data_IF_235194841571
#
_entry.id   IF_235194841571
#
_cell.length_a   1.000
_cell.length_b   1.000
_cell.length_c   1.000
_cell.angle_alpha   90.00
_cell.angle_beta   90.00
_cell.angle_gamma   90.00
#
_symmetry.space_group_name_H-M   'P 1'
#
loop_
_entity.id
_entity.type
_entity.pdbx_description
1 polymer ?
#
# COMPACT_ATOMS: atom_id res chain seq x y z
N UNK A 1 24.18 23.09 1.56
CA UNK A 1 23.47 22.92 2.70
C UNK A 1 23.74 21.97 3.23
N UNK A 2 24.45 21.68 4.69
CA UNK A 2 24.48 20.76 4.98
C UNK A 2 23.20 20.00 5.71
N UNK A 3 23.07 18.64 4.91
CA UNK A 3 21.29 18.03 5.27
C UNK A 3 21.38 17.57 6.82
N UNK A 4 21.21 18.02 7.63
CA UNK A 4 21.10 17.75 9.03
C UNK A 4 19.69 16.69 9.03
N UNK A 5 20.89 15.15 9.14
CA UNK A 5 19.88 13.79 8.86
C UNK A 5 19.26 13.70 10.77
N UNK A 6 17.86 14.34 10.47
CA UNK A 6 17.28 13.82 11.95
C UNK A 6 16.89 12.13 11.92
N UNK A 7 17.46 12.02 13.19
CA UNK A 7 17.61 10.52 13.93
C UNK A 7 16.05 10.26 13.98
N UNK A 8 15.51 9.36 13.60
CA UNK A 8 13.93 9.01 13.87
C UNK A 8 13.95 8.86 15.26
N UNK A 9 12.47 8.10 16.19
CA UNK A 9 12.81 7.67 17.57
C UNK A 9 13.14 6.24 17.14
N UNK A 10 12.53 5.24 16.38
CA UNK A 10 12.84 4.63 16.31
C UNK A 10 13.85 4.25 14.88
N UNK A 11 14.89 3.21 15.01
CA UNK A 11 15.89 2.75 13.46
C UNK A 11 15.16 2.76 12.53
N UNK A 12 15.52 2.97 11.18
CA UNK A 12 15.21 2.81 10.12
C UNK A 12 14.99 1.32 9.78
N UNK A 13 15.89 0.68 9.99
CA UNK A 13 15.58 -0.72 10.14
C UNK A 13 14.09 -1.26 10.63
N UNK A 14 14.35 -1.03 11.66
CA UNK A 14 12.86 -1.26 12.60
C UNK A 14 11.53 -0.83 12.28
N UNK A 15 11.98 0.35 11.88
CA UNK A 15 10.47 1.12 11.04
C UNK A 15 9.77 0.33 9.87
N UNK A 16 11.27 0.06 9.26
CA UNK A 16 11.01 -0.73 7.87
C UNK A 16 10.33 -2.84 8.39
N UNK A 17 10.67 -3.00 9.43
CA UNK A 17 10.54 -4.33 10.15
C UNK A 17 8.85 -3.90 10.30
N UNK A 18 8.57 -3.24 11.22
CA UNK A 18 6.97 -2.63 11.66
C UNK A 18 6.06 -2.69 10.69
N UNK A 19 6.13 -1.56 9.71
CA UNK A 19 5.87 -2.03 8.44
C UNK A 19 5.46 -2.61 7.47
N UNK A 20 6.65 -3.94 7.19
CA UNK A 20 6.45 -5.14 6.55
C UNK A 20 5.30 -5.80 7.63
N UNK A 21 5.61 -6.37 8.48
CA UNK A 21 4.53 -6.86 9.27
C UNK A 21 3.65 -6.43 9.51
N UNK A 22 3.10 -5.52 9.91
CA UNK A 22 1.84 -4.64 9.97
C UNK A 22 1.06 -4.73 8.52
N UNK A 23 1.60 -4.87 7.32
CA UNK A 23 1.01 -5.27 6.09
C UNK A 23 1.18 -6.52 5.89
N UNK A 24 1.67 -7.49 6.53
CA UNK A 24 1.61 -9.13 6.26
C UNK A 24 0.80 -9.53 6.77
N UNK A 25 0.38 -8.84 8.63
CA UNK A 25 -0.36 -8.97 9.13
C UNK A 25 -2.41 -8.81 8.42
N UNK A 26 -2.49 -7.78 7.75
CA UNK A 26 -3.14 -7.15 7.46
C UNK A 26 -3.74 -7.75 5.92
N UNK A 27 -2.90 -7.80 4.87
CA UNK A 27 -3.01 -8.52 3.81
C UNK A 27 -2.34 -9.74 3.47
N UNK A 28 -1.51 -10.05 3.76
CA UNK A 28 -0.55 -11.47 4.09
C UNK A 28 -1.13 -12.56 3.38
N UNK A 29 -2.33 -12.77 3.77
CA UNK A 29 -3.48 -14.43 3.42
C UNK A 29 -4.27 -13.58 2.32
N UNK A 30 -4.40 -12.15 1.86
CA UNK A 30 -5.19 -12.06 0.84
C UNK A 30 -4.61 -12.29 -1.10
N UNK A 31 -5.22 -13.19 -1.70
CA UNK A 31 -5.13 -13.38 -2.81
C UNK A 31 -4.92 -12.10 -3.59
N UNK A 32 -6.42 -10.99 -3.98
CA UNK A 32 -6.62 -10.03 -4.63
C UNK A 32 -6.90 -9.34 -3.45
N UNK A 33 -7.01 -7.35 -4.43
CA UNK A 33 -7.19 -6.43 -4.09
C UNK A 33 -9.20 -6.77 -3.95
N UNK A 34 -9.41 -6.53 -2.61
CA UNK A 34 -10.90 -5.98 -2.31
C UNK A 34 -11.39 -4.62 -1.90
N UNK A 35 -12.09 -4.12 -3.10
CA UNK A 35 -12.13 -2.72 -1.95
C UNK A 35 -12.88 -2.46 -1.12
N UNK A 36 -13.73 -3.58 -0.83
CA UNK A 36 -14.62 -3.26 0.73
C UNK A 36 -14.14 -3.65 2.00
N UNK A 37 -12.70 -3.91 1.84
CA UNK A 37 -11.91 -4.44 3.00
C UNK A 37 -10.65 -3.80 3.09
N UNK A 38 -10.52 -2.63 2.48
CA UNK A 38 -9.38 -1.44 2.34
C UNK A 38 -9.59 -0.80 3.71
N UNK A 39 -10.88 -0.46 3.86
CA UNK A 39 -11.31 0.21 5.30
C UNK A 39 -10.55 -0.62 6.76
N UNK A 40 -10.95 -1.71 6.65
CA UNK A 40 -10.45 -2.88 7.95
C UNK A 40 -8.70 -3.31 7.61
N UNK A 41 -8.27 -3.13 6.08
CA UNK A 41 -6.77 -3.47 6.12
C UNK A 41 -6.09 -1.78 6.37
N UNK A 42 -6.82 -0.91 6.06
CA UNK A 42 -5.73 0.16 6.90
C UNK A 42 -5.76 0.71 7.93
N UNK A 43 -6.93 0.26 8.58
CA UNK A 43 -7.18 0.40 10.16
C UNK A 43 -6.66 -0.40 10.99
N UNK A 44 -6.52 -1.60 10.31
CA UNK A 44 -5.05 -2.70 10.84
C UNK A 44 -3.77 -2.20 11.07
N UNK A 45 -3.23 -1.81 9.40
CA UNK A 45 -2.08 -1.49 9.35
C UNK A 45 -1.81 -0.27 10.15
N UNK A 46 -2.46 0.60 10.23
CA UNK A 46 -2.35 2.01 11.18
C UNK A 46 -2.09 2.05 12.48
N UNK A 47 -2.91 0.67 13.12
CA UNK A 47 -3.20 0.62 14.62
C UNK A 47 -2.22 -0.19 15.06
N UNK A 48 -1.96 -1.30 13.81
CA UNK A 48 -0.40 -1.79 14.29
C UNK A 48 0.96 -1.15 14.28
N UNK A 49 1.33 -0.34 13.53
CA UNK A 49 2.00 0.61 13.46
C UNK A 49 2.10 1.73 14.56
N UNK A 50 0.98 2.00 14.85
CA UNK A 50 1.00 3.12 16.30
C UNK A 50 1.23 2.66 17.50
N UNK A 51 0.77 1.34 17.40
CA UNK A 51 1.17 0.68 18.70
C UNK A 51 2.51 -0.29 19.08
N UNK A 52 3.05 -0.11 18.07
CA UNK A 52 4.78 -0.62 17.96
C UNK A 52 5.53 0.70 18.26
N UNK A 53 5.60 1.98 17.48
CA UNK A 53 6.36 2.88 17.49
C UNK A 53 6.22 3.51 18.71
N UNK A 54 4.87 3.49 19.93
CA UNK A 54 4.68 4.12 20.74
C UNK A 54 5.02 3.11 21.92
N UNK A 55 5.14 2.06 21.57
CA UNK A 55 5.65 1.10 22.74
C UNK A 55 8.02 1.04 22.29
N UNK A 56 7.79 1.07 21.61
CA UNK A 56 9.31 1.19 21.59
C UNK A 56 10.05 2.49 21.32
N UNK A 57 9.30 3.88 21.49
CA UNK A 57 9.79 4.67 21.52
C UNK A 57 9.70 5.57 22.66
N UNK A 58 8.87 5.30 23.70
CA UNK A 58 7.98 5.50 25.03
C UNK A 58 9.26 5.50 26.07
N UNK A 59 9.99 6.08 26.94
CA UNK A 59 10.69 5.74 28.11
C UNK A 59 9.67 4.57 29.27
N UNK A 60 10.27 3.63 29.97
CA UNK A 60 9.41 3.07 31.06
C UNK A 60 9.56 4.08 32.06
N UNK A 61 8.02 4.18 32.22
CA UNK A 61 7.77 5.21 33.42
C UNK A 61 7.86 6.63 33.33
N UNK A 62 7.77 6.80 31.75
CA UNK A 62 8.10 8.39 31.76
C UNK A 62 6.73 8.91 30.89
N UNK A 63 6.48 10.11 30.42
CA UNK A 63 5.63 10.53 29.16
C UNK A 63 6.02 10.31 28.18
N UNK A 64 5.21 10.24 27.30
CA UNK A 64 5.39 10.10 26.18
C UNK A 64 6.50 11.56 25.22
N UNK A 65 7.41 11.05 24.82
CA UNK A 65 8.52 12.26 24.26
C UNK A 65 8.17 12.64 22.85
N UNK A 66 7.14 11.88 21.92
CA UNK A 66 7.03 12.12 20.42
C UNK A 66 5.43 12.28 20.18
N UNK A 67 4.45 12.73 19.20
CA UNK A 67 3.48 12.46 18.85
C UNK A 67 3.80 11.83 17.14
N UNK A 68 2.95 10.89 17.26
CA UNK A 68 2.64 9.87 15.60
C UNK A 68 1.45 10.03 15.03
N UNK A 69 1.91 10.65 13.48
CA UNK A 69 0.98 10.48 12.62
C UNK A 69 1.79 8.96 11.66
N UNK A 70 0.28 8.20 11.12
CA UNK A 70 0.44 7.37 10.10
C UNK A 70 -0.49 7.25 9.21
N UNK A 71 0.07 7.15 7.98
CA UNK A 71 -1.19 7.26 7.10
C UNK A 71 -0.50 6.13 6.15
N UNK A 72 -1.81 5.31 5.91
CA UNK A 72 -1.53 4.19 4.90
C UNK A 72 -2.59 4.30 3.73
N UNK A 73 -2.26 3.75 2.47
CA UNK A 73 -2.60 4.02 1.07
C UNK A 73 -3.02 2.46 0.59
N UNK A 74 -3.96 2.10 -0.04
CA UNK A 74 -4.19 0.57 -0.80
C UNK A 74 -3.76 1.17 -1.82
N UNK A 75 -3.38 0.54 -2.87
CA UNK A 75 -3.34 1.15 -4.74
C UNK A 75 -3.84 -0.32 -4.96
N UNK A 76 -4.63 -0.19 -5.86
CA UNK A 76 -4.98 -0.93 -6.81
C UNK A 76 -4.49 -1.41 -8.07
N UNK A 77 -3.49 -2.24 -8.73
CA UNK A 77 -3.06 -2.02 -9.86
C UNK A 77 -3.54 -2.43 -11.29
N UNK A 78 -3.59 -1.88 -12.16
CA UNK A 78 -4.42 -1.97 -12.94
C UNK A 78 -4.46 -3.42 -13.80
N UNK A 79 -5.97 -4.00 -13.12
CA UNK A 79 -6.61 -4.85 -14.00
C UNK A 79 -6.88 -4.63 -15.69
N UNK A 80 -6.60 -5.90 -16.55
CA UNK A 80 -6.94 -4.93 -17.80
C UNK A 80 -8.23 -5.84 -17.84
N UNK A 81 -8.86 -4.63 -18.51
CA UNK A 81 -9.89 -4.29 -18.70
C UNK A 81 -11.22 -5.85 -19.34
N UNK A 82 -10.30 -6.65 -20.22
CA UNK A 82 -11.13 -7.79 -20.40
C UNK A 82 -11.79 -8.56 -19.06
N UNK A 83 -10.50 -8.64 -17.85
CA UNK A 83 -11.22 -9.16 -16.46
C UNK A 83 -11.99 -8.82 -15.78
N UNK A 84 -12.97 -7.18 -15.95
CA UNK A 84 -13.27 -6.22 -15.63
C UNK A 84 -15.15 -7.10 -15.77
N UNK A 85 -14.87 -7.75 -16.99
CA UNK A 85 -16.68 -8.27 -17.63
C UNK A 85 -16.83 -9.62 -17.24
N UNK A 86 -15.94 -10.43 -16.31
CA UNK A 86 -16.68 -11.60 -15.24
C UNK A 86 -17.70 -10.73 -14.55
N UNK A 87 -18.95 -10.81 -14.90
CA UNK A 87 -19.94 -10.47 -13.98
C UNK A 87 -20.19 -11.23 -13.55
N UNK A 88 -20.73 -11.30 -12.37
CA UNK A 88 -21.17 -12.50 -10.81
C UNK A 88 -22.62 -12.96 -11.45
N UNK A 89 -22.38 -13.92 -11.51
CA UNK A 89 -23.81 -15.01 -11.73
C UNK A 89 -23.76 -16.23 -12.39
N UNK A 90 -23.97 -17.57 -11.48
CA UNK A 90 -24.46 -18.85 -12.15
C UNK A 90 -25.57 -18.32 -12.85
N UNK A 91 -25.53 -19.16 -14.15
CA UNK A 91 -26.82 -19.68 -14.84
C UNK A 91 -26.44 -19.56 -16.23
N UNK A 92 -26.35 -20.62 -16.73
CA UNK A 92 -26.45 -21.42 -18.26
C UNK A 92 -28.26 -20.99 -18.07
N UNK A 93 -29.03 -21.61 -19.25
CA UNK A 93 -28.59 -21.39 -21.08
C UNK A 93 -29.59 -20.26 -21.74
N UNK A 94 -28.80 -20.27 -22.73
CA UNK A 94 -29.29 -20.83 -24.72
C UNK A 94 -29.12 -19.59 -25.38
N UNK A 95 -28.80 -20.62 -26.35
CA UNK A 95 -28.45 -19.38 -27.85
C UNK A 95 -29.07 -18.87 -28.41
N UNK A 96 -28.46 -17.88 -29.16
CA UNK A 96 -28.56 -17.51 -30.70
C UNK A 96 -29.01 -16.42 -31.03
N UNK A 97 -27.78 -15.60 -31.89
CA UNK A 97 -28.04 -13.96 -32.52
C UNK A 97 -26.70 -13.52 -32.73
N UNK A 98 -26.10 -13.50 -33.94
CA UNK A 98 -25.41 -13.70 -34.43
C UNK A 98 -24.64 -11.83 -34.78
N UNK A 99 -23.82 -11.10 -34.20
CA UNK A 99 -23.15 -9.69 -34.36
C UNK A 99 -21.64 -10.14 -34.37
N UNK A 100 -21.16 -10.24 -35.72
CA UNK A 100 -19.54 -10.81 -36.01
C UNK A 100 -18.90 -9.04 -35.51
N UNK A 101 -18.19 -8.84 -34.87
CA UNK A 101 -17.06 -8.57 -34.09
C UNK A 101 -16.25 -8.72 -34.12
N UNK A 102 -15.02 -9.05 -35.38
CA UNK A 102 -13.80 -9.55 -35.33
C UNK A 102 -12.76 -8.53 -34.86
N UNK A 103 -12.91 -8.89 -33.41
CA UNK A 103 -11.18 -8.31 -32.94
C UNK A 103 -10.46 -9.69 -32.44
N UNK A 104 -9.30 -9.25 -32.99
CA UNK A 104 -8.38 -10.87 -32.95
C UNK A 104 -7.61 -10.54 -32.01
N UNK A 105 -7.63 -9.88 -30.74
CA UNK A 105 -7.00 -10.41 -29.57
C UNK A 105 -7.14 -10.54 -28.40
N UNK A 106 -7.69 -11.47 -28.84
CA UNK A 106 -8.18 -12.76 -27.42
C UNK A 106 -7.19 -13.45 -27.38
N UNK A 107 -5.92 -12.97 -26.42
CA UNK A 107 -5.31 -13.69 -25.54
C UNK A 107 -3.63 -13.10 -24.74
N UNK A 108 -3.78 -12.02 -24.85
CA UNK A 108 -2.57 -10.90 -24.24
C UNK A 108 -2.92 -10.78 -23.62
N UNK A 109 -1.78 -11.30 -22.43
CA UNK A 109 -1.65 -10.54 -21.02
C UNK A 109 -1.37 -9.20 -21.23
N UNK A 110 -1.57 -7.95 -20.45
CA UNK A 110 -0.70 -7.12 -20.88
C UNK A 110 0.73 -7.44 -20.66
N UNK A 111 1.38 -7.01 -21.71
CA UNK A 111 3.12 -7.37 -21.54
C UNK A 111 3.64 -5.86 -21.78
N UNK A 112 5.18 -5.61 -20.87
CA UNK A 112 5.31 -4.48 -20.76
C UNK A 112 6.39 -4.65 -22.51
N UNK A 113 7.27 -3.29 -22.24
CA UNK A 113 7.82 -2.85 -23.28
C UNK A 113 9.11 -3.88 -23.42
N UNK A 114 9.18 -4.91 -22.75
CA UNK A 114 9.98 -5.64 -22.56
C UNK A 114 9.08 -7.20 -22.84
N UNK A 115 8.26 -7.16 -23.49
CA UNK A 115 7.25 -8.42 -23.71
C UNK A 115 7.13 -9.64 -22.63
N UNK A 116 7.05 -9.03 -21.50
CA UNK A 116 7.21 -9.76 -19.89
C UNK A 116 5.68 -9.45 -19.61
N UNK A 117 4.58 -10.14 -19.14
CA UNK A 117 3.29 -10.02 -18.19
C UNK A 117 4.00 -8.81 -17.46
N UNK A 118 3.24 -7.52 -17.29
CA UNK A 118 3.12 -6.55 -16.35
C UNK A 118 1.73 -6.40 -16.24
N UNK A 119 1.73 -5.96 -14.84
CA UNK A 119 0.68 -5.65 -14.03
C UNK A 119 0.69 -3.77 -14.57
N UNK A 120 0.04 -3.28 -15.25
CA UNK A 120 0.24 -1.77 -15.43
C UNK A 120 0.15 -1.89 -14.29
N UNK A 121 1.13 -0.58 -13.58
CA UNK A 121 0.95 0.44 -12.10
C UNK A 121 0.02 1.41 -12.72
N UNK A 122 -0.59 1.66 -12.13
CA UNK A 122 -1.59 3.48 -12.35
C UNK A 122 0.03 4.36 -11.60
N UNK A 123 0.24 5.61 -12.18
CA UNK A 123 1.16 6.40 -11.59
C UNK A 123 0.87 6.87 -10.94
N UNK A 124 1.55 7.18 -9.40
CA UNK A 124 1.43 8.06 -8.40
C UNK A 124 2.11 8.35 -7.71
N UNK A 125 2.26 9.67 -7.72
CA UNK A 125 2.86 10.70 -6.90
C UNK A 125 2.63 11.36 -5.87
N UNK A 126 3.68 11.24 -4.58
CA UNK A 126 2.92 11.38 -3.39
C UNK A 126 4.35 12.75 -2.75
N UNK A 127 3.32 13.98 -1.93
CA UNK A 127 4.92 14.70 -1.45
C UNK A 127 4.26 14.76 -0.45
N UNK A 128 4.98 15.19 0.93
CA UNK A 128 4.33 16.10 2.05
C UNK A 128 5.56 17.39 2.16
N UNK A 129 4.49 18.62 2.72
CA UNK A 129 5.55 19.02 3.50
C UNK A 129 5.04 19.68 4.90
N UNK A 130 5.70 20.15 5.94
CA UNK A 130 5.62 20.66 7.14
C UNK A 130 6.47 21.77 7.48
N UNK A 131 6.01 22.63 8.66
CA UNK A 131 6.96 23.46 9.08
C UNK A 131 7.18 22.80 10.44
N UNK A 132 7.74 22.78 10.92
CA UNK A 132 8.21 21.66 12.29
C UNK A 132 9.57 21.73 12.87
N UNK A 133 10.04 21.21 13.63
CA UNK A 133 11.55 21.36 14.07
C UNK A 133 12.12 21.02 13.68
N UNK A 134 12.93 21.13 12.90
CA UNK A 134 14.09 20.33 11.26
C UNK A 134 15.09 19.52 12.16
N UNK A 135 15.12 19.44 13.53
CA UNK A 135 16.38 18.87 14.81
C UNK A 135 15.76 17.28 14.99
N UNK A 136 14.44 17.54 15.20
CA UNK A 136 13.60 16.47 16.06
C UNK A 136 12.34 15.78 15.46
N UNK A 137 11.86 16.40 14.40
CA UNK A 137 10.58 16.65 13.64
C UNK A 137 10.98 15.69 12.74
N UNK A 138 10.07 15.02 12.14
CA UNK A 138 10.56 13.67 10.59
C UNK A 138 9.65 13.20 10.14
N UNK A 139 9.78 12.76 8.94
CA UNK A 139 8.82 11.89 8.06
C UNK A 139 9.72 10.26 7.51
N UNK A 140 9.04 9.48 7.72
CA UNK A 140 9.74 8.26 6.86
C UNK A 140 8.48 7.79 5.92
N UNK A 141 8.87 7.50 4.93
CA UNK A 141 7.99 6.43 3.80
C UNK A 141 8.42 5.46 3.27
N UNK A 142 7.11 3.94 3.44
CA UNK A 142 7.93 2.75 2.59
C UNK A 142 6.55 2.34 1.58
N UNK A 143 7.34 1.71 0.86
CA UNK A 143 5.96 0.89 -0.04
C UNK A 143 6.29 -0.34 0.51
N UNK A 144 5.25 -1.57 0.80
CA UNK A 144 5.03 -2.79 0.55
C UNK A 144 4.51 -3.14 -1.07
N UNK A 145 5.45 -3.50 -1.38
CA UNK A 145 4.71 -4.25 -3.05
C UNK A 145 4.03 -5.54 -2.73
N UNK A 146 2.97 -5.81 -3.17
CA UNK A 146 2.18 -6.97 -2.59
C UNK A 146 2.25 -7.71 -3.70
N UNK A 147 2.92 -7.41 -4.82
CA UNK A 147 3.58 -8.19 -6.44
C UNK A 147 2.28 -8.54 -7.56
N UNK A 148 2.85 -8.94 -8.44
CA UNK A 148 1.81 -8.86 -9.55
C UNK A 148 0.41 -10.33 -9.05
N UNK A 149 0.57 -11.14 -7.98
CA UNK A 149 0.12 -12.11 -7.82
C UNK A 149 -1.18 -11.45 -7.02
N UNK A 150 -0.85 -10.54 -6.20
CA UNK A 150 -2.37 -10.04 -5.00
C UNK A 150 -3.13 -8.74 -6.21
N UNK A 151 -1.90 -8.31 -7.06
CA UNK A 151 -2.47 -6.93 -8.09
C UNK A 151 -2.88 -5.36 -6.97
N UNK A 152 -1.82 -5.41 -5.83
CA UNK A 152 -2.31 -4.20 -5.24
C UNK A 152 -0.79 -3.75 -4.30
N UNK A 153 -0.68 -2.63 -4.42
CA UNK A 153 0.50 -1.95 -3.12
C UNK A 153 -0.13 -1.35 -2.09
N UNK A 154 0.60 -1.39 -1.43
CA UNK A 154 0.51 0.00 0.38
C UNK A 154 1.85 0.47 0.24
N UNK A 155 1.83 2.06 0.47
CA UNK A 155 2.44 3.12 0.67
C UNK A 155 2.14 3.76 1.79
N UNK A 156 2.92 3.77 2.99
CA UNK A 156 3.00 4.21 4.33
C UNK A 156 3.57 5.23 4.62
N UNK A 157 3.25 6.09 5.47
CA UNK A 157 3.70 7.53 5.42
C UNK A 157 4.09 7.41 7.71
N UNK A 158 4.99 7.66 7.85
CA UNK A 158 5.20 7.71 9.95
C UNK A 158 5.79 9.35 9.71
N UNK A 159 5.22 9.76 10.42
CA UNK A 159 5.71 11.02 10.58
C UNK A 159 5.90 11.05 12.67
N UNK A 160 6.82 11.81 13.31
CA UNK A 160 6.77 11.81 14.45
C UNK A 160 7.33 13.84 14.45
N UNK A 161 6.88 13.80 15.79
CA UNK A 161 7.11 15.47 16.25
C UNK A 161 7.40 15.18 17.47
N UNK A 162 8.50 15.56 18.50
CA UNK A 162 8.80 15.60 18.83
C UNK A 162 7.87 16.55 20.17
N UNK A 163 7.78 16.06 21.69
CA UNK A 163 7.09 17.06 22.63
C UNK A 163 8.54 17.87 23.23
#
# INVERSE_FOLDING_TARGET
>A
MSSTTVTPPISFTRLRQIATDACQNAIGSTEFYEHSKTETWNTTIINSILRSLISESSPTGGSPSFKYAVNSTIIQHLVPTSALNKVKGESTPKTDGNANITTSDAKTAATGTDGKPHVGRRGMHSATGAYWNEKTDGMWSFKYEGGENKGLDVVISVIWISI
#
